data_IF_325436429517
#
_entry.id   IF_325436429517
#
_cell.length_a   1.000
_cell.length_b   1.000
_cell.length_c   1.000
_cell.angle_alpha   90.00
_cell.angle_beta   90.00
_cell.angle_gamma   90.00
#
_symmetry.space_group_name_H-M   'P 1'
#
loop_
_entity.id
_entity.type
_entity.pdbx_description
1 polymer ?
#
# COMPACT_ATOMS: atom_id res chain seq x y z
N UNK A 1 -4.08 -66.29 48.11
CA UNK A 1 -4.18 -66.82 46.84
C UNK A 1 -3.83 -65.52 45.99
N UNK A 2 -3.23 -65.08 45.12
CA UNK A 2 -2.29 -66.70 44.40
C UNK A 2 -1.01 -65.97 44.58
N UNK A 3 0.05 -67.17 43.93
CA UNK A 3 1.48 -66.67 43.37
C UNK A 3 2.04 -66.83 41.97
N UNK A 4 2.78 -66.16 41.91
CA UNK A 4 4.02 -66.33 40.80
C UNK A 4 3.53 -65.65 39.32
N UNK A 5 4.97 -65.10 38.47
CA UNK A 5 6.25 -65.60 38.46
C UNK A 5 7.11 -64.60 37.55
N UNK A 6 8.51 -64.01 38.05
CA UNK A 6 9.58 -64.06 36.65
C UNK A 6 9.35 -62.94 35.67
N UNK A 7 9.72 -62.06 35.22
CA UNK A 7 11.30 -62.44 35.01
C UNK A 7 11.99 -61.14 34.61
N UNK A 8 13.44 -60.98 34.47
CA UNK A 8 14.11 -59.82 34.12
C UNK A 8 15.07 -59.78 32.50
N UNK A 9 14.64 -58.75 31.81
CA UNK A 9 15.36 -58.17 31.03
C UNK A 9 15.56 -56.80 30.61
N UNK A 10 16.36 -56.39 31.09
CA UNK A 10 17.10 -54.84 30.97
C UNK A 10 17.24 -54.88 29.19
N UNK A 11 16.66 -53.77 28.66
CA UNK A 11 17.06 -53.19 26.94
C UNK A 11 17.33 -52.27 27.03
N UNK A 12 18.53 -51.97 27.00
CA UNK A 12 18.95 -50.44 26.44
C UNK A 12 18.41 -50.03 25.03
N UNK A 13 17.40 -49.02 24.87
CA UNK A 13 17.34 -48.28 23.18
C UNK A 13 18.08 -47.13 23.39
N UNK A 14 19.09 -47.44 22.48
CA UNK A 14 19.71 -46.27 21.92
C UNK A 14 18.87 -46.78 20.85
N UNK A 15 17.95 -45.11 20.02
CA UNK A 15 17.86 -44.82 19.02
C UNK A 15 18.54 -43.39 18.53
N UNK A 16 19.36 -43.73 17.49
CA UNK A 16 19.44 -42.84 16.77
C UNK A 16 19.24 -40.82 16.96
N UNK A 17 20.20 -40.23 16.50
CA UNK A 17 20.44 -38.98 16.27
C UNK A 17 20.23 -39.34 14.76
N UNK A 18 18.87 -39.47 14.28
CA UNK A 18 18.27 -38.90 12.64
C UNK A 18 18.32 -37.69 12.55
N UNK A 19 19.09 -37.43 11.45
CA UNK A 19 18.95 -36.00 10.80
C UNK A 19 18.08 -35.34 10.27
N UNK A 20 17.56 -34.53 10.64
CA UNK A 20 16.49 -33.48 10.74
C UNK A 20 16.70 -32.62 10.70
N UNK A 21 18.37 -31.70 10.97
CA UNK A 21 18.71 -30.52 10.71
C UNK A 21 19.23 -29.98 9.44
N UNK A 22 19.81 -31.04 8.41
CA UNK A 22 20.37 -30.47 7.32
C UNK A 22 19.49 -29.57 5.96
N UNK A 23 17.82 -30.39 6.34
CA UNK A 23 16.91 -29.93 5.11
C UNK A 23 16.43 -28.61 5.90
N UNK A 24 16.36 -28.58 7.27
CA UNK A 24 15.72 -27.44 7.53
C UNK A 24 16.72 -26.19 7.55
N UNK A 25 17.54 -26.65 8.35
CA UNK A 25 18.49 -25.37 8.44
C UNK A 25 18.67 -24.89 6.49
N UNK A 26 19.20 -25.63 6.12
CA UNK A 26 19.38 -25.28 4.24
C UNK A 26 18.14 -24.16 3.97
N UNK A 27 16.99 -24.75 4.14
CA UNK A 27 15.91 -23.58 3.69
C UNK A 27 15.70 -22.63 4.24
N UNK A 28 16.21 -22.51 6.01
CA UNK A 28 16.31 -21.38 6.47
C UNK A 28 16.81 -20.09 5.86
N UNK A 29 18.20 -20.87 5.64
CA UNK A 29 19.47 -19.88 4.63
C UNK A 29 18.55 -18.82 3.12
N UNK A 30 17.89 -19.84 2.62
CA UNK A 30 17.34 -19.62 1.42
C UNK A 30 16.26 -18.13 1.35
N UNK A 31 15.42 -18.36 3.22
CA UNK A 31 14.49 -17.47 2.74
C UNK A 31 14.86 -15.78 3.60
N UNK A 32 15.78 -16.56 4.38
CA UNK A 32 16.36 -15.41 5.59
C UNK A 32 16.94 -14.34 4.80
N UNK A 33 16.83 -14.13 3.47
CA UNK A 33 16.95 -12.74 2.72
C UNK A 33 15.64 -12.37 2.50
N UNK A 34 15.27 -13.08 2.07
CA UNK A 34 13.18 -12.62 1.90
C UNK A 34 12.58 -12.23 3.37
N UNK A 35 12.72 -13.11 4.40
CA UNK A 35 12.03 -12.67 5.60
C UNK A 35 12.94 -11.29 5.99
N UNK A 36 14.09 -10.89 6.08
CA UNK A 36 14.75 -9.72 5.68
C UNK A 36 14.32 -8.46 5.27
N UNK A 37 14.00 -8.85 4.49
CA UNK A 37 13.24 -7.97 3.35
C UNK A 37 11.85 -7.15 4.34
N UNK A 38 11.29 -8.16 3.98
CA UNK A 38 10.12 -8.00 4.71
C UNK A 38 9.93 -7.40 5.95
N UNK A 39 10.65 -8.45 6.82
CA UNK A 39 10.91 -7.55 8.12
C UNK A 39 11.56 -5.68 7.88
N UNK A 40 11.80 -5.57 7.06
CA UNK A 40 12.60 -4.00 6.99
C UNK A 40 11.01 -3.13 6.17
N UNK A 41 10.72 -3.64 4.92
CA UNK A 41 8.93 -3.31 4.75
C UNK A 41 8.20 -3.11 5.58
N UNK A 42 7.34 -4.25 6.49
CA UNK A 42 6.93 -3.95 7.56
C UNK A 42 7.63 -3.16 8.87
N UNK A 43 8.73 -2.81 8.95
CA UNK A 43 8.91 -2.35 10.48
C UNK A 43 9.35 -0.61 9.52
N UNK A 44 8.94 -0.24 8.67
CA UNK A 44 8.59 1.33 7.67
C UNK A 44 7.34 1.10 7.49
N UNK A 45 6.39 0.53 7.03
CA UNK A 45 4.64 0.21 6.50
C UNK A 45 4.03 0.30 8.21
N UNK A 46 3.85 -0.29 8.99
CA UNK A 46 3.18 -0.75 9.80
C UNK A 46 3.32 -0.05 11.20
N UNK A 47 3.99 0.85 11.41
CA UNK A 47 4.04 2.45 12.10
C UNK A 47 2.51 3.32 12.03
N UNK A 48 3.08 3.11 10.49
CA UNK A 48 1.50 4.19 9.70
C UNK A 48 0.69 3.99 10.32
N UNK A 49 0.30 2.57 10.36
CA UNK A 49 -1.38 2.27 11.20
C UNK A 49 -1.70 3.19 12.54
N UNK A 50 -0.94 3.59 13.39
CA UNK A 50 -0.77 4.55 14.68
C UNK A 50 -0.87 5.99 14.20
N UNK A 51 -0.04 6.29 13.42
CA UNK A 51 0.33 7.39 13.04
C UNK A 51 -1.18 8.26 12.28
N UNK A 52 -1.41 7.55 11.39
CA UNK A 52 -2.65 7.93 10.70
C UNK A 52 -4.05 7.62 11.55
N UNK A 53 -3.96 6.97 12.59
CA UNK A 53 -5.39 7.11 13.66
C UNK A 53 -4.90 7.76 14.74
N UNK A 54 -3.76 7.99 14.72
CA UNK A 54 -3.34 9.42 15.85
C UNK A 54 -4.11 10.83 14.74
N UNK A 55 -3.23 10.84 13.67
CA UNK A 55 -3.82 11.89 12.88
C UNK A 55 -6.00 11.91 12.22
N UNK A 56 -6.29 10.79 12.40
CA UNK A 56 -7.80 11.24 12.53
C UNK A 56 -8.37 11.53 13.29
N UNK A 57 -8.12 11.18 14.56
CA UNK A 57 -8.48 11.07 16.71
C UNK A 57 -7.81 13.20 16.46
N UNK A 58 -6.96 13.35 15.71
CA UNK A 58 -6.75 14.84 16.06
C UNK A 58 -7.44 15.51 15.22
N UNK A 59 -8.00 15.21 14.01
CA UNK A 59 -8.96 15.38 13.07
C UNK A 59 -10.74 15.67 13.85
N UNK A 60 -11.15 14.38 14.54
CA UNK A 60 -12.38 13.97 15.16
C UNK A 60 -12.39 15.76 16.24
N UNK A 61 -10.83 15.24 16.93
CA UNK A 61 -10.80 17.00 17.93
C UNK A 61 -10.97 17.96 17.20
N UNK A 62 -11.02 18.41 15.88
CA UNK A 62 -10.91 19.71 15.17
C UNK A 62 -12.57 19.86 14.97
N UNK A 63 -13.43 18.47 14.49
CA UNK A 63 -14.84 18.67 14.45
C UNK A 63 -15.55 19.26 15.90
N UNK A 64 -15.18 18.31 16.82
CA UNK A 64 -15.75 19.04 17.99
C UNK A 64 -15.12 20.22 18.65
N UNK A 65 -14.55 21.43 18.01
CA UNK A 65 -14.14 22.82 18.34
C UNK A 65 -13.91 23.32 17.02
N UNK A 66 -14.82 22.97 15.65
CA UNK A 66 -14.88 23.57 14.57
C UNK A 66 -15.17 25.03 14.57
N UNK A 67 -16.03 25.64 15.80
CA UNK A 67 -16.06 27.16 15.76
C UNK A 67 -14.82 27.96 16.59
N UNK A 68 -14.04 27.42 17.19
CA UNK A 68 -13.03 27.91 17.58
C UNK A 68 -11.76 27.88 16.48
N UNK A 69 -11.25 26.56 15.99
CA UNK A 69 -10.35 26.74 14.66
C UNK A 69 -10.52 27.15 12.97
N UNK A 70 -11.61 27.35 13.20
CA UNK A 70 -12.30 27.93 11.76
C UNK A 70 -12.20 29.96 12.47
N UNK A 71 -12.21 30.08 13.67
CA UNK A 71 -11.96 31.61 13.85
C UNK A 71 -10.64 32.04 13.62
N UNK A 72 -9.73 31.34 13.42
CA UNK A 72 -8.27 31.20 13.10
C UNK A 72 -7.76 31.34 11.87
N UNK A 73 -8.69 30.78 11.26
CA UNK A 73 -8.26 30.38 9.46
C UNK A 73 -7.54 31.50 8.66
N UNK A 74 -6.96 31.48 8.11
CA UNK A 74 -6.27 32.65 6.48
C UNK A 74 -7.36 32.33 5.48
N UNK A 75 -8.36 33.15 5.66
CA UNK A 75 -9.86 33.12 4.98
C UNK A 75 -9.53 33.93 3.39
N UNK A 76 -8.52 34.25 3.79
CA UNK A 76 -7.96 35.36 2.16
C UNK A 76 -7.37 34.53 1.21
N UNK A 77 -7.20 33.39 1.95
CA UNK A 77 -6.33 32.60 0.95
C UNK A 77 -7.15 31.85 0.03
N UNK A 78 -8.67 31.50 1.14
CA UNK A 78 -9.29 30.59 -0.48
C UNK A 78 -10.51 31.19 -1.35
N UNK A 79 -10.11 31.19 -2.32
CA UNK A 79 -10.56 31.15 -3.61
C UNK A 79 -11.51 30.49 -4.30
N UNK A 80 -12.63 31.38 -5.35
CA UNK A 80 -13.40 30.24 -6.05
C UNK A 80 -13.26 30.55 -7.81
N UNK A 81 -12.80 29.48 -8.13
CA UNK A 81 -12.56 29.56 -10.00
C UNK A 81 -14.35 30.08 -10.80
N UNK A 82 -13.80 30.31 -12.04
CA UNK A 82 -14.74 30.71 -12.70
C UNK A 82 -15.66 29.22 -12.64
N UNK A 83 -14.99 27.79 -12.86
CA UNK A 83 -16.07 27.03 -12.59
C UNK A 83 -16.36 25.95 -11.89
N UNK A 84 -16.62 27.02 -10.54
CA UNK A 84 -16.98 26.97 -8.94
C UNK A 84 -16.40 26.19 -8.22
N UNK A 85 -14.99 25.28 -8.97
CA UNK A 85 -13.70 24.97 -7.70
C UNK A 85 -13.64 26.28 -6.40
N UNK A 86 -13.52 25.09 -5.22
CA UNK A 86 -12.51 26.24 -4.01
C UNK A 86 -11.30 25.90 -3.79
N UNK A 87 -10.44 26.36 -4.14
CA UNK A 87 -9.40 26.04 -3.95
C UNK A 87 -8.48 27.42 -3.18
N UNK A 88 -7.15 26.84 -2.53
CA UNK A 88 -6.29 27.90 -1.67
C UNK A 88 -5.24 28.24 -2.86
N UNK A 89 -5.38 29.43 -2.89
CA UNK A 89 -3.91 30.71 -3.78
C UNK A 89 -3.15 30.85 -2.39
N UNK A 90 -2.18 29.73 -2.37
CA UNK A 90 -0.95 30.10 -1.18
C UNK A 90 0.36 30.07 -2.24
N UNK A 91 1.43 30.93 -2.26
CA UNK A 91 2.25 30.57 -2.49
C UNK A 91 3.55 30.35 -1.22
N UNK A 92 2.98 29.40 -0.45
CA UNK A 92 3.69 28.88 0.50
C UNK A 92 3.19 27.34 0.42
N UNK A 93 4.41 26.74 0.18
CA UNK A 93 4.45 25.57 -0.02
C UNK A 93 4.43 24.56 1.40
N UNK A 94 4.91 25.42 2.58
CA UNK A 94 4.76 24.22 3.42
C UNK A 94 3.45 24.34 4.01
N UNK A 95 2.52 24.96 3.00
CA UNK A 95 0.93 24.75 3.47
C UNK A 95 0.35 23.61 2.66
N UNK A 96 -0.93 23.20 2.92
CA UNK A 96 -1.58 22.23 1.95
C UNK A 96 -2.93 22.38 1.25
N UNK A 97 -2.75 22.11 0.36
CA UNK A 97 -3.34 22.47 -0.78
C UNK A 97 -4.93 21.78 -0.61
N UNK A 98 -6.18 22.93 -1.04
CA UNK A 98 -7.13 22.28 -0.97
C UNK A 98 -7.96 22.30 -2.29
N UNK A 99 -8.54 21.48 -2.72
CA UNK A 99 -9.61 21.96 -3.76
C UNK A 99 -10.95 20.96 -3.72
N UNK A 100 -11.84 21.67 -3.81
CA UNK A 100 -13.36 21.12 -3.61
C UNK A 100 -13.78 21.57 -5.04
N UNK A 101 -14.22 20.38 -4.60
CA UNK A 101 -15.43 19.85 -6.40
C UNK A 101 -16.14 21.07 -6.49
N UNK A 102 -17.03 21.43 -7.82
CA UNK A 102 -18.22 22.51 -8.08
C UNK A 102 -19.48 21.37 -8.04
N UNK A 103 -18.81 19.99 -7.91
CA UNK A 103 -20.33 19.36 -7.28
C UNK A 103 -20.99 19.65 -5.69
N UNK A 104 -20.10 20.36 -4.92
CA UNK A 104 -20.37 20.24 -3.60
C UNK A 104 -21.52 21.24 -3.50
N UNK A 105 -22.82 20.54 -2.72
CA UNK A 105 -23.67 21.40 -2.58
C UNK A 105 -23.70 22.31 -1.62
N UNK A 106 -23.09 22.53 -0.53
CA UNK A 106 -23.51 23.05 0.49
C UNK A 106 -22.10 23.76 1.28
N UNK A 107 -21.88 25.29 0.04
CA UNK A 107 -20.96 25.97 -0.15
C UNK A 107 -20.67 26.39 1.76
N UNK A 108 -21.54 26.52 2.33
CA UNK A 108 -21.14 27.79 4.07
C UNK A 108 -20.53 26.55 4.71
N UNK A 109 -21.51 25.09 4.72
CA UNK A 109 -20.63 24.03 5.29
C UNK A 109 -19.13 23.64 5.07
N UNK A 110 -18.90 23.66 3.71
CA UNK A 110 -17.52 23.57 2.96
C UNK A 110 -16.43 24.64 3.22
N UNK A 111 -16.80 25.92 3.26
CA UNK A 111 -15.96 26.94 3.64
C UNK A 111 -15.64 26.72 5.29
N UNK A 112 -16.85 26.67 6.01
CA UNK A 112 -16.69 26.21 7.77
C UNK A 112 -15.19 25.11 7.54
N UNK A 113 -15.47 24.04 7.05
CA UNK A 113 -14.65 22.73 6.94
C UNK A 113 -13.39 23.64 6.25
N UNK A 114 -13.36 23.73 5.38
CA UNK A 114 -12.02 24.03 5.15
C UNK A 114 -11.17 24.76 5.85
N UNK A 115 -11.63 25.83 6.85
CA UNK A 115 -11.27 26.78 7.81
C UNK A 115 -11.03 26.32 9.02
N UNK A 116 -11.87 25.58 9.78
CA UNK A 116 -11.42 24.63 10.98
C UNK A 116 -10.42 23.68 10.55
N UNK A 117 -10.13 22.69 9.58
CA UNK A 117 -8.87 22.12 8.98
C UNK A 117 -8.00 22.64 8.42
N UNK A 118 -8.01 23.54 8.47
CA UNK A 118 -6.22 24.79 8.27
C UNK A 118 -5.33 23.72 9.41
N UNK A 119 -5.67 23.43 10.85
CA UNK A 119 -5.38 23.36 11.24
C UNK A 119 -4.10 21.87 11.36
N UNK A 120 -4.60 21.24 10.12
CA UNK A 120 -3.98 19.98 9.99
C UNK A 120 -2.67 20.54 9.08
N UNK A 121 -2.70 21.61 8.68
CA UNK A 121 -1.02 21.57 7.67
C UNK A 121 -0.38 21.43 8.25
N UNK A 122 0.23 22.01 9.89
CA UNK A 122 1.47 21.70 10.52
C UNK A 122 1.40 20.03 11.12
N UNK A 123 0.38 19.52 11.29
CA UNK A 123 0.50 18.04 11.28
C UNK A 123 0.25 16.95 10.21
N UNK A 124 0.06 17.66 9.19
CA UNK A 124 0.60 17.13 7.24
C UNK A 124 2.39 17.42 7.86
N UNK A 125 2.43 18.02 7.84
CA UNK A 125 3.84 18.55 7.29
C UNK A 125 5.10 17.92 8.67
N UNK A 126 4.38 17.54 9.47
CA UNK A 126 5.18 16.54 10.52
C UNK A 126 5.08 15.57 10.30
N UNK A 127 4.20 14.47 9.51
CA UNK A 127 4.16 13.34 9.70
C UNK A 127 5.00 13.60 7.80
N UNK A 128 5.03 14.49 6.95
CA UNK A 128 5.51 14.28 5.44
C UNK A 128 7.16 14.27 5.88
N UNK A 129 7.45 14.71 6.98
CA UNK A 129 8.88 15.23 7.03
C UNK A 129 9.28 14.49 8.34
N UNK A 130 8.69 13.67 8.85
CA UNK A 130 9.27 12.70 9.98
C UNK A 130 8.93 10.99 9.55
N UNK A 131 8.65 10.94 7.99
CA UNK A 131 8.38 9.66 7.59
C UNK A 131 8.69 9.48 5.58
N UNK A 132 9.63 9.50 5.54
CA UNK A 132 10.34 9.70 3.92
C UNK A 132 9.86 8.34 3.78
N UNK A 133 8.92 7.32 3.50
CA UNK A 133 8.32 6.64 2.55
C UNK A 133 7.03 7.21 2.40
N UNK A 134 6.26 8.17 3.12
CA UNK A 134 4.52 8.55 2.59
C UNK A 134 5.05 9.82 1.96
N UNK A 135 4.89 9.44 0.12
CA UNK A 135 4.44 10.93 -0.65
C UNK A 135 4.07 11.94 -0.61
N UNK A 136 2.63 11.34 0.16
CA UNK A 136 1.17 12.71 0.17
C UNK A 136 0.84 12.19 1.37
N UNK A 137 -0.09 13.46 2.39
CA UNK A 137 -0.98 13.30 3.19
C UNK A 137 -1.40 13.92 2.66
N UNK A 138 -3.42 13.16 3.04
CA UNK A 138 -4.41 14.15 2.72
C UNK A 138 -5.99 13.63 3.45
N UNK A 139 -6.70 14.87 3.51
CA UNK A 139 -7.72 14.80 4.27
C UNK A 139 -9.13 14.61 2.71
N UNK A 140 -9.76 13.84 2.61
CA UNK A 140 -10.71 13.59 1.52
C UNK A 140 -12.33 13.60 2.50
N UNK A 141 -13.59 14.53 2.19
CA UNK A 141 -14.60 14.59 2.95
C UNK A 141 -15.76 14.80 2.04
N UNK A 142 -16.92 13.72 2.38
CA UNK A 142 -18.39 13.95 1.83
C UNK A 142 -18.58 15.13 1.39
N UNK A 143 -18.05 16.37 1.85
CA UNK A 143 -17.97 17.30 1.00
C UNK A 143 -17.58 17.83 0.46
N UNK A 144 -16.62 17.08 -0.85
CA UNK A 144 -16.54 17.10 -1.56
C UNK A 144 -14.97 17.76 -1.34
N UNK A 145 -14.46 18.11 -0.39
CA UNK A 145 -12.97 19.02 0.42
C UNK A 145 -11.82 17.52 -0.18
N UNK A 146 -11.05 17.79 -0.90
CA UNK A 146 -9.81 17.38 -0.95
C UNK A 146 -8.67 18.43 -0.01
N UNK A 147 -8.46 18.29 1.15
CA UNK A 147 -6.92 19.01 1.68
C UNK A 147 -5.89 18.04 1.53
N UNK A 148 -4.77 18.51 1.02
CA UNK A 148 -3.32 17.84 0.35
C UNK A 148 -2.03 18.15 0.49
N UNK A 149 -1.11 17.42 1.32
CA UNK A 149 0.26 17.96 1.33
C UNK A 149 0.93 16.70 0.94
N UNK A 150 1.98 17.26 0.37
CA UNK A 150 3.27 18.31 -0.21
C UNK A 150 1.46 18.94 -1.28
N UNK A 151 2.20 20.21 -0.98
CA UNK A 151 1.27 21.73 -1.95
C UNK A 151 1.42 21.08 -3.57
N UNK A 152 0.52 21.21 -4.50
CA UNK A 152 0.59 21.21 -5.85
C UNK A 152 -0.39 21.99 -6.36
N UNK A 153 -0.83 22.37 -7.45
CA UNK A 153 -1.38 23.04 -8.52
C UNK A 153 -3.00 22.29 -8.59
N UNK A 154 -3.99 22.24 -7.70
CA UNK A 154 -4.88 21.87 -7.50
C UNK A 154 -6.08 22.24 -8.88
N UNK A 155 -5.81 23.08 -8.95
CA UNK A 155 -6.98 23.19 -10.05
C UNK A 155 -6.29 22.90 -11.42
N UNK A 156 -5.13 22.67 -11.45
CA UNK A 156 -4.87 22.01 -12.69
C UNK A 156 -4.87 20.15 -12.39
N UNK A 157 -4.18 19.99 -11.66
CA UNK A 157 -4.29 18.65 -11.34
C UNK A 157 -5.66 17.78 -10.93
N UNK A 158 -6.73 18.15 -10.29
CA UNK A 158 -7.89 17.66 -10.68
C UNK A 158 -8.90 18.46 -10.94
N UNK A 159 -9.64 17.18 -11.42
CA UNK A 159 -11.16 17.56 -12.44
C UNK A 159 -12.06 18.42 -11.84
N UNK A 160 -12.43 19.15 -12.29
CA UNK A 160 -13.39 20.34 -11.69
C UNK A 160 -15.05 19.91 -11.17
N UNK A 161 -15.31 18.73 -11.46
CA UNK A 161 -16.50 18.22 -11.08
C UNK A 161 -15.93 16.35 -10.44
N UNK A 162 -15.09 16.04 -9.78
CA UNK A 162 -14.51 15.19 -9.18
C UNK A 162 -15.89 14.62 -8.14
N UNK A 163 -15.80 13.13 -8.03
CA UNK A 163 -16.92 13.19 -6.86
C UNK A 163 -15.94 11.60 -6.12
N UNK A 164 -14.85 12.74 -5.22
CA UNK A 164 -14.16 12.14 -4.00
C UNK A 164 -14.72 10.64 -3.44
N UNK A 165 -15.90 10.66 -3.11
CA UNK A 165 -16.64 9.36 -2.70
C UNK A 165 -16.54 8.36 -4.07
N UNK A 166 -16.74 8.37 -5.26
CA UNK A 166 -16.33 7.51 -6.07
C UNK A 166 -15.24 6.53 -6.00
N UNK A 167 -14.20 7.03 -5.06
CA UNK A 167 -12.95 6.66 -5.38
C UNK A 167 -12.60 5.51 -4.03
N UNK A 168 -11.83 4.68 -4.65
CA UNK A 168 -11.69 3.44 -3.86
C UNK A 168 -10.79 3.87 -1.95
N UNK A 169 -10.32 4.75 -2.15
CA UNK A 169 -9.63 5.76 -1.14
C UNK A 169 -10.62 6.16 -0.04
N UNK A 170 -11.90 6.71 -0.39
CA UNK A 170 -13.21 6.76 -0.01
C UNK A 170 -13.67 5.62 0.43
N UNK A 171 -14.49 5.33 -0.54
CA UNK A 171 -15.54 4.27 -0.24
C UNK A 171 -15.26 2.93 0.19
N UNK A 172 -13.59 2.67 0.41
CA UNK A 172 -12.74 1.64 1.08
C UNK A 172 -12.86 1.81 2.96
N UNK A 173 -13.45 2.85 3.13
CA UNK A 173 -13.55 3.49 4.82
C UNK A 173 -15.08 3.01 5.25
N UNK A 174 -15.79 3.42 4.85
CA UNK A 174 -17.33 3.26 4.63
C UNK A 174 -17.36 1.92 5.64
N UNK A 175 -18.55 2.69 6.39
CA UNK A 175 -18.69 1.66 7.23
C UNK A 175 -19.67 0.19 6.68
N UNK A 176 -19.52 0.40 5.57
CA UNK A 176 -19.93 -0.98 4.65
C UNK A 176 -18.90 -2.21 4.40
N UNK A 177 -17.68 -1.92 4.43
CA UNK A 177 -16.50 -1.79 3.81
C UNK A 177 -15.72 -2.00 5.31
N UNK A 178 -15.93 -1.11 5.83
CA UNK A 178 -14.93 -0.99 7.18
C UNK A 178 -15.51 -0.57 8.31
N UNK A 179 -16.74 -1.58 8.92
CA UNK A 179 -17.78 -1.63 9.85
C UNK A 179 -16.47 -1.18 11.02
N UNK A 180 -15.03 -1.74 11.19
CA UNK A 180 -14.43 -1.68 12.58
C UNK A 180 -13.96 -0.29 12.82
N UNK A 181 -14.09 0.57 11.47
CA UNK A 181 -13.78 2.17 11.88
C UNK A 181 -12.26 2.42 11.76
N UNK A 182 -11.21 1.22 11.17
CA UNK A 182 -9.90 0.94 11.77
C UNK A 182 -9.37 1.32 10.55
N UNK A 183 -7.89 1.68 10.62
CA UNK A 183 -6.68 1.78 9.65
C UNK A 183 -6.83 0.76 8.25
N UNK A 184 -6.83 1.21 7.08
CA UNK A 184 -7.25 -0.25 6.19
C UNK A 184 -6.31 -0.19 5.27
N UNK A 185 -5.29 -0.88 4.81
CA UNK A 185 -4.54 -0.36 3.25
C UNK A 185 -5.70 -0.92 2.26
N UNK A 186 -5.38 0.30 1.33
CA UNK A 186 -6.10 -0.36 0.02
C UNK A 186 -5.09 -1.10 -1.05
N UNK A 187 -4.74 -2.29 -0.89
CA UNK A 187 -3.86 -3.05 -1.33
C UNK A 187 -3.62 -3.25 -2.71
N UNK A 188 -4.56 -2.99 -2.94
CA UNK A 188 -5.56 -2.32 -4.70
C UNK A 188 -4.26 -1.36 -5.44
N UNK A 189 -3.15 -1.62 -5.83
CA UNK A 189 -2.27 -0.31 -6.49
C UNK A 189 -3.49 0.05 -7.63
N UNK A 190 -3.23 1.52 -7.85
CA UNK A 190 -3.92 2.32 -8.16
C UNK A 190 -3.10 3.96 -8.62
N UNK A 191 -3.66 4.42 -9.67
CA UNK A 191 -2.73 5.51 -10.17
C UNK A 191 -3.10 6.84 -9.28
N UNK A 192 -2.54 7.58 -9.13
CA UNK A 192 -2.63 8.49 -8.35
C UNK A 192 -3.09 9.84 -8.74
N UNK A 193 -4.32 10.39 -8.51
CA UNK A 193 -5.08 11.08 -9.12
C UNK A 193 -4.45 12.44 -9.01
N UNK A 194 -3.37 12.72 -8.05
CA UNK A 194 -2.27 13.87 -8.15
C UNK A 194 -0.92 13.68 -8.82
N UNK A 195 -0.68 12.69 -9.76
CA UNK A 195 -0.09 12.37 -10.77
C UNK A 195 1.22 12.09 -10.36
N UNK A 196 1.53 11.32 -8.88
CA UNK A 196 2.61 11.02 -8.76
C UNK A 196 2.70 9.18 -8.82
N UNK A 197 2.20 9.09 -9.80
CA UNK A 197 2.30 7.23 -10.54
C UNK A 197 1.66 6.44 -9.47
N UNK A 198 1.94 5.31 -9.69
CA UNK A 198 1.45 3.86 -9.00
C UNK A 198 1.54 4.06 -7.40
N UNK A 199 0.57 4.11 -6.23
CA UNK A 199 0.22 4.56 -5.13
C UNK A 199 -0.12 2.80 -4.32
N UNK A 200 0.30 2.58 -3.09
CA UNK A 200 -0.37 2.10 -2.18
C UNK A 200 -0.94 3.12 -0.96
N UNK A 201 -2.06 2.86 -0.66
CA UNK A 201 -2.80 3.89 0.11
C UNK A 201 -2.80 3.43 1.47
N UNK A 202 -2.83 3.97 3.03
CA UNK A 202 -3.28 3.63 4.17
C UNK A 202 -4.49 4.63 3.84
N UNK A 203 -5.61 4.57 4.59
CA UNK A 203 -6.70 5.22 5.02
C UNK A 203 -7.31 4.85 6.38
N UNK A 204 -7.68 6.05 6.84
CA UNK A 204 -8.48 5.87 8.24
C UNK A 204 -9.87 6.55 7.99
N UNK A 205 -10.66 6.19 8.44
CA UNK A 205 -11.91 7.23 8.39
C UNK A 205 -11.99 7.63 9.76
N UNK A 206 -12.59 9.12 9.55
CA UNK A 206 -12.89 10.42 10.18
C UNK A 206 -14.38 10.32 10.37
N UNK A 207 -14.87 9.91 11.74
CA UNK A 207 -15.64 9.70 11.97
C UNK A 207 -15.98 11.40 12.87
N UNK A 208 -18.06 11.75 13.01
CA UNK A 208 -17.93 13.02 13.93
C UNK A 208 -19.65 12.42 13.91
N UNK A 209 -19.97 12.61 15.54
CA UNK A 209 -21.68 12.24 15.90
C UNK A 209 -21.90 11.37 14.69
N UNK A 210 -21.36 9.80 14.61
CA UNK A 210 -22.15 8.76 14.31
C UNK A 210 -21.45 8.63 12.67
N UNK A 211 -20.96 9.90 11.74
CA UNK A 211 -21.26 10.06 10.40
C UNK A 211 -19.44 9.90 10.41
N UNK A 212 -19.65 9.29 9.10
CA UNK A 212 -18.60 9.39 8.23
C UNK A 212 -18.21 10.78 7.84
N UNK A 213 -17.30 11.96 7.97
CA UNK A 213 -17.27 13.13 7.90
C UNK A 213 -16.39 13.06 6.80
N UNK A 214 -15.30 12.44 7.08
CA UNK A 214 -13.81 11.98 5.56
C UNK A 214 -12.93 10.98 6.18
N UNK A 215 -12.36 11.35 5.12
CA UNK A 215 -11.19 9.97 5.10
C UNK A 215 -9.57 10.54 4.55
N UNK A 216 -8.65 10.21 6.16
CA UNK A 216 -7.85 10.25 6.29
C UNK A 216 -6.67 9.43 5.54
N UNK A 217 -5.55 10.22 4.78
CA UNK A 217 -4.97 9.22 4.14
C UNK A 217 -3.44 9.32 3.64
N UNK A 218 -2.75 8.12 3.73
CA UNK A 218 -1.24 8.31 3.27
C UNK A 218 -1.13 7.59 2.02
N UNK A 219 -0.29 8.26 1.17
CA UNK A 219 -0.12 7.60 -0.40
C UNK A 219 1.09 7.38 -0.09
N UNK A 220 1.84 5.93 -0.55
CA UNK A 220 3.45 6.13 -0.96
C UNK A 220 3.26 5.04 -2.16
N UNK A 221 4.38 5.97 -3.25
CA UNK A 221 4.49 5.30 -4.64
C UNK A 221 5.07 4.01 -4.41
N UNK A 222 4.80 2.99 -4.99
CA UNK A 222 5.34 1.73 -5.80
C UNK A 222 7.22 2.41 -6.11
N UNK A 223 7.21 3.37 -6.83
CA UNK A 223 8.98 3.97 -7.01
C UNK A 223 9.31 3.84 -5.51
N UNK A 224 9.08 4.15 -4.73
CA UNK A 224 9.71 4.27 -3.31
C UNK A 224 10.25 3.15 -2.43
N UNK A 225 8.86 2.55 -2.95
CA UNK A 225 9.10 0.98 -2.34
C UNK A 225 10.37 0.62 -2.88
N UNK A 226 10.39 0.48 -4.08
CA UNK A 226 11.32 0.33 -5.79
C UNK A 226 12.82 0.26 -5.03
N UNK A 227 12.52 1.78 -4.97
CA UNK A 227 14.26 2.42 -4.48
C UNK A 227 14.44 1.98 -2.86
N UNK A 228 13.69 2.05 -2.06
CA UNK A 228 13.86 1.77 -0.16
C UNK A 228 14.34 0.33 -0.06
N UNK A 229 13.56 -0.91 -0.50
CA UNK A 229 13.66 -1.99 -0.55
C UNK A 229 14.14 -2.95 -1.37
N UNK A 230 14.19 -2.72 -2.42
CA UNK A 230 14.56 -4.07 -4.01
C UNK A 230 15.51 -3.38 -4.77
N UNK A 231 15.84 -1.78 -4.51
CA UNK A 231 17.30 -1.37 -5.45
C UNK A 231 18.43 -1.55 -4.81
N UNK A 232 18.30 -1.53 -3.51
CA UNK A 232 19.61 -2.18 -2.15
C UNK A 232 19.85 -3.75 -2.21
N UNK A 233 19.32 -4.19 -3.12
CA UNK A 233 19.60 -5.24 -2.90
C UNK A 233 19.77 -6.28 -4.49
N UNK A 234 21.43 -6.93 -4.64
CA UNK A 234 21.95 -7.44 -5.61
C UNK A 234 20.71 -8.63 -6.39
N UNK A 235 19.67 -8.82 -5.88
CA UNK A 235 19.14 -10.07 -5.83
C UNK A 235 17.90 -9.69 -6.86
N UNK A 236 17.39 -10.99 -7.22
CA UNK A 236 16.26 -10.69 -8.71
C UNK A 236 14.61 -10.81 -8.00
N UNK A 237 14.55 -9.68 -7.47
CA UNK A 237 13.22 -9.32 -6.95
C UNK A 237 12.09 -9.31 -7.60
N UNK A 238 10.89 -9.99 -6.87
CA UNK A 238 9.31 -9.67 -7.85
C UNK A 238 7.92 -9.65 -6.57
N UNK A 239 7.46 -8.69 -6.38
CA UNK A 239 6.52 -8.44 -5.57
C UNK A 239 5.20 -8.49 -6.24
N UNK A 240 5.00 -9.45 -5.99
CA UNK A 240 3.00 -9.85 -6.38
C UNK A 240 2.14 -9.43 -5.48
N UNK A 241 0.60 -9.09 -5.83
CA UNK A 241 -0.48 -9.43 -4.66
C UNK A 241 -0.89 -10.53 -4.70
N UNK A 242 -1.82 -10.87 -3.58
CA UNK A 242 -2.53 -12.07 -3.54
C UNK A 242 -3.42 -12.39 -4.34
N UNK A 243 -3.63 -11.76 -5.53
CA UNK A 243 -4.46 -12.03 -6.80
C UNK A 243 -2.99 -12.86 -8.25
N UNK A 244 -2.01 -12.22 -7.68
CA UNK A 244 -1.02 -12.72 -8.74
C UNK A 244 -0.69 -11.40 -9.86
N UNK A 245 -1.28 -10.25 -9.58
CA UNK A 245 -0.49 -9.00 -10.41
C UNK A 245 1.07 -8.71 -9.44
N UNK A 246 1.79 -8.00 -10.52
CA UNK A 246 2.78 -7.26 -10.11
C UNK A 246 2.59 -5.83 -9.74
N UNK A 247 3.52 -6.08 -8.42
CA UNK A 247 3.14 -4.60 -7.62
C UNK A 247 4.82 -3.83 -8.23
N UNK A 248 5.98 -5.15 -7.96
CA UNK A 248 7.35 -4.24 -8.49
C UNK A 248 8.24 -5.27 -8.58
N UNK A 249 9.13 -4.92 -9.11
CA UNK A 249 10.56 -6.50 -9.08
C UNK A 249 11.64 -5.28 -10.32
N UNK A 250 12.38 -6.03 -9.66
CA UNK A 250 13.80 -5.43 -10.17
C UNK A 250 13.92 -6.02 -11.83
N UNK A 251 14.48 -5.21 -12.97
CA UNK A 251 14.65 -5.51 -14.25
C UNK A 251 15.56 -7.04 -14.31
N UNK A 252 16.35 -7.27 -13.60
CA UNK A 252 16.60 -8.93 -13.48
C UNK A 252 15.46 -9.92 -13.43
N UNK A 253 14.62 -9.90 -12.39
CA UNK A 253 14.30 -10.38 -12.24
C UNK A 253 12.42 -10.87 -13.28
N UNK A 254 12.26 -9.53 -13.83
CA UNK A 254 11.22 -8.89 -14.70
C UNK A 254 12.15 -9.85 -16.13
N UNK A 255 13.33 -9.92 -16.54
CA UNK A 255 13.75 -10.57 -17.56
C UNK A 255 13.97 -11.96 -17.51
N UNK A 256 14.44 -12.58 -16.06
CA UNK A 256 14.56 -13.70 -16.25
C UNK A 256 12.95 -14.37 -16.32
N UNK A 257 12.26 -14.18 -15.81
CA UNK A 257 10.77 -14.53 -15.65
C UNK A 257 9.87 -14.54 -17.55
N UNK A 258 10.52 -13.57 -18.40
CA UNK A 258 9.84 -13.19 -19.29
C UNK A 258 8.54 -12.50 -19.33
N UNK A 259 8.74 -11.76 -18.30
CA UNK A 259 7.85 -10.75 -18.20
C UNK A 259 7.64 -9.16 -18.89
N UNK A 260 6.53 -8.96 -18.89
CA UNK A 260 6.78 -7.20 -19.77
C UNK A 260 7.34 -6.61 -19.08
N UNK A 261 8.02 -5.62 -19.51
CA UNK A 261 9.36 -4.86 -19.00
C UNK A 261 8.20 -3.71 -17.52
N UNK A 262 8.56 -3.15 -16.83
CA UNK A 262 8.46 -2.56 -16.11
C UNK A 262 8.70 -1.00 -16.46
N UNK A 263 8.34 -0.55 -17.61
CA UNK A 263 8.88 0.93 -17.99
C UNK A 263 8.37 1.77 -16.83
N UNK A 264 9.77 2.38 -16.03
CA UNK A 264 10.09 3.34 -15.82
C UNK A 264 10.02 4.78 -16.13
N UNK A 265 8.85 5.17 -16.18
CA UNK A 265 8.39 6.92 -16.92
C UNK A 265 7.05 6.88 -17.80
N UNK A 266 6.66 5.59 -18.17
CA UNK A 266 5.50 5.16 -18.74
C UNK A 266 4.65 4.39 -18.06
N UNK A 267 4.80 4.35 -16.92
CA UNK A 267 3.68 3.90 -15.59
C UNK A 267 2.49 5.03 -15.84
N UNK A 268 3.22 6.33 -16.04
CA UNK A 268 2.14 7.59 -15.68
C UNK A 268 1.71 8.18 -17.61
N UNK A 269 2.11 8.14 -18.25
CA UNK A 269 1.84 7.96 -19.42
C UNK A 269 1.33 6.76 -20.34
N UNK A 270 1.40 5.33 -20.09
CA UNK A 270 0.89 4.81 -20.85
C UNK A 270 -0.72 4.61 -20.38
N UNK A 271 -1.03 5.02 -19.46
CA UNK A 271 -2.56 5.05 -18.99
C UNK A 271 -3.43 6.03 -19.41
N UNK A 272 -2.86 7.66 -20.31
CA UNK A 272 -3.41 8.01 -20.61
C UNK A 272 -3.85 7.47 -22.43
N UNK A 273 -3.60 6.18 -22.55
CA UNK A 273 -3.77 5.47 -23.91
C UNK A 273 -4.70 4.39 -23.21
N UNK A 274 -5.47 3.94 -24.25
CA UNK A 274 -6.50 3.32 -24.27
C UNK A 274 -6.40 1.78 -23.48
N UNK A 275 -5.03 0.88 -23.95
CA UNK A 275 -4.42 0.25 -23.90
C UNK A 275 -3.70 -0.44 -22.61
N UNK A 276 -3.96 0.32 -21.33
CA UNK A 276 -3.15 -0.46 -20.23
C UNK A 276 -4.14 -1.30 -19.56
N UNK A 277 -3.81 -2.31 -19.17
CA UNK A 277 -5.16 -3.54 -18.37
C UNK A 277 -3.61 -4.08 -17.55
N UNK A 278 -4.04 -3.90 -16.08
CA UNK A 278 -3.72 -4.29 -15.11
C UNK A 278 -3.43 -5.73 -15.56
N UNK A 279 -4.13 -6.55 -15.58
CA UNK A 279 -4.45 -7.93 -16.19
C UNK A 279 -3.25 -8.37 -16.96
N UNK A 280 -2.75 -7.43 -17.90
CA UNK A 280 -1.55 -8.00 -18.42
C UNK A 280 0.09 -7.89 -17.81
N UNK A 281 -0.25 -7.45 -16.33
CA UNK A 281 0.81 -7.79 -15.87
C UNK A 281 0.70 -8.74 -14.48
N UNK A 282 -0.74 -9.54 -14.72
CA UNK A 282 -0.88 -10.83 -13.97
C UNK A 282 -0.69 -12.00 -14.50
N UNK A 283 0.02 -12.61 -12.95
CA UNK A 283 1.69 -14.29 -13.64
C UNK A 283 0.60 -15.05 -14.02
N UNK A 284 -1.03 -15.39 -13.73
CA UNK A 284 -1.95 -16.06 -14.35
C UNK A 284 -2.28 -16.25 -15.66
N UNK A 285 -1.79 -14.74 -16.35
CA UNK A 285 -2.06 -14.38 -17.73
C UNK A 285 -0.55 -14.80 -18.66
N UNK A 286 0.64 -14.63 -17.93
CA UNK A 286 1.71 -15.04 -18.29
C UNK A 286 1.71 -15.67 -19.78
N UNK A 287 2.44 -15.53 -20.82
CA UNK A 287 2.62 -16.27 -21.88
C UNK A 287 3.39 -17.50 -21.62
N UNK A 288 4.39 -17.72 -20.28
CA UNK A 288 4.90 -18.71 -19.50
C UNK A 288 4.49 -19.57 -18.80
N UNK A 289 4.26 -21.43 -20.12
CA UNK A 289 3.64 -21.83 -18.90
C UNK A 289 3.66 -22.23 -17.59
N UNK A 290 5.73 -22.07 -17.32
CA UNK A 290 6.09 -22.31 -16.41
C UNK A 290 5.77 -21.14 -15.13
N UNK A 291 5.89 -19.90 -15.81
CA UNK A 291 5.48 -18.66 -14.59
C UNK A 291 4.21 -19.05 -14.15
N UNK A 292 2.90 -19.67 -14.78
CA UNK A 292 1.63 -19.43 -14.56
C UNK A 292 1.38 -20.82 -13.45
N UNK A 293 2.01 -21.82 -13.78
CA UNK A 293 2.29 -22.76 -12.78
C UNK A 293 2.95 -22.73 -11.59
N UNK A 294 4.28 -21.72 -11.46
CA UNK A 294 5.04 -21.29 -10.22
C UNK A 294 3.68 -20.12 -9.49
N UNK A 295 2.72 -19.29 -9.97
CA UNK A 295 2.27 -18.46 -9.41
C UNK A 295 1.11 -19.04 -8.70
N UNK A 296 0.78 -20.45 -9.15
CA UNK A 296 -0.86 -21.35 -9.23
C UNK A 296 -0.07 -22.33 -7.60
N UNK A 297 1.04 -22.74 -7.65
CA UNK A 297 1.86 -22.70 -6.47
C UNK A 297 1.83 -22.49 -5.20
N UNK A 298 2.30 -21.02 -5.51
CA UNK A 298 2.44 -19.94 -4.62
C UNK A 298 1.10 -19.44 -4.11
N UNK A 299 -0.06 -19.08 -4.56
CA UNK A 299 -0.94 -18.44 -4.60
C UNK A 299 -1.78 -19.38 -4.15
N UNK A 300 -2.08 -20.55 -4.67
CA UNK A 300 -2.85 -21.61 -4.75
C UNK A 300 -3.00 -22.69 -3.47
N UNK A 301 -1.42 -23.40 -4.19
CA UNK A 301 -0.98 -24.69 -3.18
C UNK A 301 -0.52 -23.69 -1.87
N UNK A 302 -0.12 -22.89 -1.71
CA UNK A 302 0.56 -22.04 -0.18
C UNK A 302 2.13 -23.11 -0.57
N UNK A 303 2.75 -23.06 -1.47
CA UNK A 303 4.29 -23.79 -2.01
C UNK A 303 4.76 -22.50 -1.43
N UNK A 304 6.20 -22.55 -1.04
CA UNK A 304 7.14 -21.64 -1.43
C UNK A 304 8.43 -21.38 -2.18
N UNK A 305 8.69 -22.61 -2.55
CA UNK A 305 9.49 -22.72 -3.35
C UNK A 305 9.27 -23.75 -4.95
N UNK A 306 9.74 -23.26 -6.42
CA UNK A 306 8.96 -23.39 -7.08
C UNK A 306 10.48 -23.58 -8.32
N UNK A 307 10.85 -24.54 -8.69
CA UNK A 307 11.83 -25.15 -9.79
C UNK A 307 11.64 -25.08 -10.96
N UNK A 308 11.78 -24.24 -12.03
CA UNK A 308 11.57 -23.93 -12.99
C UNK A 308 12.26 -24.87 -13.95
N UNK A 309 11.31 -25.59 -14.60
CA UNK A 309 11.67 -26.67 -15.67
C UNK A 309 11.26 -26.19 -16.79
N UNK A 310 11.79 -25.59 -17.94
CA UNK A 310 11.61 -25.07 -19.23
C UNK A 310 12.55 -25.84 -20.15
N UNK A 311 11.71 -27.24 -20.85
CA UNK A 311 11.89 -28.12 -21.42
C UNK A 311 12.86 -27.20 -22.79
N UNK A 312 12.89 -25.92 -22.82
CA UNK A 312 13.23 -25.58 -24.32
C UNK A 312 14.77 -24.30 -23.78
N UNK A 313 14.98 -24.50 -22.67
CA UNK A 313 15.86 -23.58 -22.18
C UNK A 313 16.98 -24.20 -21.19
N UNK A 314 18.19 -23.76 -21.49
CA UNK A 314 18.88 -24.29 -20.32
C UNK A 314 19.56 -23.80 -19.51
N UNK A 315 18.89 -23.06 -18.90
CA UNK A 315 18.63 -22.11 -17.60
C UNK A 315 18.05 -22.33 -16.78
N UNK A 316 18.18 -23.30 -15.89
CA UNK A 316 17.59 -24.09 -14.58
C UNK A 316 17.64 -22.51 -13.66
N UNK A 317 16.14 -22.27 -13.15
CA UNK A 317 15.72 -21.42 -11.38
C UNK A 317 15.56 -21.76 -10.77
N UNK A 318 15.38 -21.53 -9.70
CA UNK A 318 14.69 -21.95 -8.36
C UNK A 318 13.98 -20.63 -7.87
N UNK A 319 12.53 -20.37 -8.11
CA UNK A 319 12.37 -19.29 -7.38
C UNK A 319 12.08 -19.81 -5.68
N UNK A 320 11.88 -18.38 -5.12
CA UNK A 320 11.27 -18.49 -3.66
C UNK A 320 10.14 -17.75 -3.25
N UNK A 321 9.60 -18.09 -2.39
CA UNK A 321 8.42 -17.44 -2.32
C UNK A 321 8.03 -17.01 -1.07
N UNK A 322 7.68 -15.57 -0.18
CA UNK A 322 7.54 -15.09 0.51
C UNK A 322 6.17 -14.53 1.22
N UNK A 323 5.03 -14.63 1.78
CA UNK A 323 4.11 -13.83 1.85
C UNK A 323 4.57 -13.01 2.83
N UNK A 324 3.88 -11.38 3.00
CA UNK A 324 4.19 -10.35 3.69
C UNK A 324 3.29 -10.48 4.66
N UNK A 325 3.43 -10.29 6.34
CA UNK A 325 2.27 -10.39 7.29
C UNK A 325 1.20 -9.10 7.46
N UNK A 326 1.76 -8.06 6.68
CA UNK A 326 1.09 -6.94 6.99
C UNK A 326 0.14 -6.61 6.03
N UNK A 327 0.43 -6.81 4.47
CA UNK A 327 -0.06 -6.90 3.14
C UNK A 327 -0.43 -8.16 2.60
N UNK A 328 -1.45 -8.36 2.07
CA UNK A 328 -1.20 -9.99 1.15
C UNK A 328 -0.95 -9.77 -0.36
N UNK A 329 0.45 -9.80 -0.13
CA UNK A 329 1.85 -9.38 -0.96
C UNK A 329 2.36 -10.52 -0.84
N UNK A 330 3.19 -10.95 -1.88
CA UNK A 330 4.29 -11.99 -1.79
C UNK A 330 5.46 -11.55 -2.54
N UNK A 331 6.48 -11.09 -1.96
CA UNK A 331 8.10 -11.39 -2.35
C UNK A 331 8.80 -12.65 -2.84
N UNK A 332 9.43 -12.42 -4.11
CA UNK A 332 9.78 -13.63 -4.69
C UNK A 332 11.01 -13.53 -5.22
N UNK A 333 11.77 -14.49 -4.93
CA UNK A 333 13.37 -14.28 -5.24
C UNK A 333 13.84 -15.40 -6.43
N UNK A 334 13.81 -15.31 -7.78
CA UNK A 334 14.96 -15.81 -8.84
C UNK A 334 16.07 -15.81 -8.51
N UNK A 335 16.68 -16.87 -8.13
CA UNK A 335 17.58 -17.59 -8.17
C UNK A 335 18.12 -19.08 -8.94
N UNK A 336 19.79 -18.63 -10.00
CA UNK A 336 19.84 -19.16 -10.94
C UNK A 336 20.73 -21.13 -10.23
#
# INVERSE_FOLDING_TARGET
MKYAYFTLVGLVLLFSNGCRDEATAVYTTEFAELDSIIGMMESDLKPLEGQIQELASQTEYLFDHQDRYAAMASRDEYKISDAGVIYRESADKSESSVHVSSISQNREEVFHQIYFTEALDSAFRTVYADTPLVAQVYFNTRLQLCRIYPSLDALQVFDTDADLTSFNFYYMADEVRNPEKKSKWVEDIYVDPAGRGWILSLIHPVYHQGQLEGVMGFDITINDIIQRFLKKSDKKLLIIDGSGNIVAGTNDAIEMLNLPPLRNHTYIQTINSDNFRKEDYNLFKSKSKEVRKMVAKFLLEKDNVYKMEDDFSSQKYTVYCRQMNLLNWYILEVKR
#
